data_IF_467546042562
#
_entry.id   IF_467546042562
#
_cell.length_a   1.000
_cell.length_b   1.000
_cell.length_c   1.000
_cell.angle_alpha   90.00
_cell.angle_beta   90.00
_cell.angle_gamma   90.00
#
_symmetry.space_group_name_H-M   'P 1'
#
loop_
_entity.id
_entity.type
_entity.pdbx_description
1 polymer ?
#
# COMPACT_ATOMS: atom_id res chain seq x y z
N UNK A 1 -17.13 -4.01 26.70
CA UNK A 1 -17.72 -3.00 25.98
C UNK A 1 -16.53 -1.91 25.13
N UNK A 2 -16.75 -0.96 24.34
CA UNK A 2 -15.51 -0.48 23.82
C UNK A 2 -15.59 0.92 24.35
N UNK A 3 -14.85 1.66 24.51
CA UNK A 3 -14.34 2.77 24.97
C UNK A 3 -14.04 4.34 24.11
N UNK A 4 -14.45 5.34 23.67
CA UNK A 4 -13.55 5.96 22.73
C UNK A 4 -12.28 7.08 24.10
N UNK A 5 -11.43 7.15 23.65
CA UNK A 5 -10.47 7.72 24.35
C UNK A 5 -9.31 8.79 23.14
N UNK A 6 -9.61 10.21 23.46
CA UNK A 6 -8.27 11.42 23.10
C UNK A 6 -7.20 10.89 22.97
N UNK A 7 -6.85 11.41 22.09
CA UNK A 7 -5.10 11.09 22.25
C UNK A 7 -4.53 12.57 21.99
N UNK A 8 -3.63 12.36 23.06
CA UNK A 8 -2.61 13.63 22.82
C UNK A 8 -2.17 13.78 21.32
N UNK A 9 -1.81 15.26 20.96
CA UNK A 9 -1.58 15.62 19.08
C UNK A 9 0.22 14.66 19.42
N UNK A 10 0.16 14.07 17.99
CA UNK A 10 1.29 13.26 17.31
C UNK A 10 1.35 11.68 18.06
N UNK A 11 0.55 11.61 18.86
CA UNK A 11 0.43 9.82 20.05
C UNK A 11 0.26 8.78 18.62
N UNK A 12 -0.95 9.02 18.24
CA UNK A 12 -0.93 8.40 16.75
C UNK A 12 0.18 8.10 15.62
N UNK A 13 1.26 9.06 16.04
CA UNK A 13 2.05 8.61 14.98
C UNK A 13 3.54 7.34 15.21
N UNK A 14 3.99 7.16 14.73
CA UNK A 14 5.32 6.25 15.25
C UNK A 14 6.21 6.84 15.80
N UNK A 15 6.60 5.94 16.51
CA UNK A 15 7.77 6.63 17.47
C UNK A 15 8.82 6.03 17.65
N UNK A 16 9.94 6.75 17.07
CA UNK A 16 11.25 5.94 16.93
C UNK A 16 11.73 5.52 18.38
N UNK A 17 12.36 4.67 18.40
CA UNK A 17 12.65 3.82 19.64
C UNK A 17 14.30 3.53 19.69
N UNK A 18 15.19 3.64 20.76
CA UNK A 18 16.58 4.12 20.39
C UNK A 18 17.13 2.28 21.08
N UNK A 19 17.98 1.70 20.32
CA UNK A 19 17.92 0.18 20.48
C UNK A 19 19.52 0.52 20.84
N UNK A 20 20.12 -0.16 21.69
CA UNK A 20 21.46 -0.28 22.27
C UNK A 20 21.84 -1.44 21.33
N UNK A 21 22.91 -1.16 20.24
CA UNK A 21 23.86 -2.71 19.59
C UNK A 21 25.37 -1.97 19.97
N UNK A 22 25.58 -3.64 20.60
CA UNK A 22 26.91 -3.60 20.15
C UNK A 22 27.64 -3.61 19.40
N UNK A 23 28.77 -2.31 19.26
CA UNK A 23 29.67 -2.18 18.13
C UNK A 23 30.40 -3.40 17.21
N UNK A 24 30.29 -3.96 18.39
CA UNK A 24 31.57 -5.38 17.57
C UNK A 24 30.92 -6.50 18.40
N UNK A 25 30.30 -7.53 17.17
CA UNK A 25 30.36 -8.98 17.44
C UNK A 25 31.54 -10.07 17.31
N UNK A 26 31.94 -11.04 18.57
CA UNK A 26 32.73 -11.79 18.02
C UNK A 26 32.41 -12.92 17.11
N UNK A 27 32.93 -13.79 16.45
CA UNK A 27 32.59 -14.73 15.97
C UNK A 27 31.55 -15.84 17.15
N UNK A 28 31.68 -15.65 18.12
CA UNK A 28 30.63 -16.40 19.18
C UNK A 28 29.62 -15.70 19.52
N UNK A 29 29.28 -14.62 18.79
CA UNK A 29 28.03 -13.78 19.30
C UNK A 29 27.84 -12.74 20.33
N UNK A 30 29.31 -12.86 21.08
CA UNK A 30 29.79 -12.24 22.14
C UNK A 30 30.30 -10.67 21.77
N UNK A 31 30.45 -9.40 22.94
CA UNK A 31 30.49 -8.42 22.30
C UNK A 31 31.74 -8.25 22.16
N UNK A 32 32.98 -7.72 21.14
CA UNK A 32 34.18 -7.93 21.23
C UNK A 32 34.79 -6.72 21.60
N UNK A 33 34.45 -6.38 22.72
CA UNK A 33 35.09 -4.80 22.99
C UNK A 33 33.70 -4.10 23.84
N UNK A 34 34.08 -2.68 24.62
CA UNK A 34 33.33 -1.85 25.42
C UNK A 34 32.79 -0.84 24.45
N UNK A 35 32.56 -1.04 23.39
CA UNK A 35 31.53 0.17 22.11
C UNK A 35 30.13 -0.46 22.33
N UNK A 36 29.31 0.47 22.28
CA UNK A 36 27.85 0.46 22.00
C UNK A 36 27.47 1.69 21.03
N UNK A 37 26.28 1.26 20.04
CA UNK A 37 25.66 2.07 18.82
C UNK A 37 24.62 2.17 19.24
N UNK A 38 23.77 3.22 19.93
CA UNK A 38 22.40 3.77 19.77
C UNK A 38 21.80 3.69 18.36
N UNK A 39 20.94 2.70 17.96
CA UNK A 39 20.03 2.96 16.42
C UNK A 39 19.01 2.91 16.80
N UNK A 40 18.69 4.05 16.17
CA UNK A 40 17.10 4.31 16.08
C UNK A 40 16.37 3.19 15.12
N UNK A 41 15.56 2.64 16.09
CA UNK A 41 14.57 1.74 15.45
C UNK A 41 13.15 2.31 15.63
N UNK A 42 12.49 1.94 14.36
CA UNK A 42 11.48 2.49 13.94
C UNK A 42 10.21 1.69 13.57
N UNK A 43 9.54 0.93 14.37
CA UNK A 43 8.37 0.44 14.01
C UNK A 43 7.40 1.40 13.17
N UNK A 44 6.84 1.24 11.91
CA UNK A 44 6.31 2.43 11.18
C UNK A 44 4.53 1.93 11.42
N UNK A 45 4.42 0.36 11.83
CA UNK A 45 3.25 -0.16 11.91
C UNK A 45 2.58 0.19 13.02
N UNK A 46 3.53 0.43 14.05
CA UNK A 46 2.69 0.58 15.56
C UNK A 46 2.84 2.22 16.56
N UNK A 47 2.09 2.73 16.22
CA UNK A 47 2.07 4.52 17.15
C UNK A 47 2.55 4.49 18.23
N UNK A 48 2.79 5.26 19.46
CA UNK A 48 3.28 5.66 20.20
C UNK A 48 1.83 5.27 21.24
N UNK A 49 0.60 5.32 20.80
CA UNK A 49 -0.55 5.43 21.66
C UNK A 49 -0.75 3.85 22.29
N UNK A 50 -0.91 2.96 20.76
CA UNK A 50 -0.71 1.58 20.68
C UNK A 50 -0.06 0.99 21.40
N UNK A 51 1.22 1.35 21.36
CA UNK A 51 2.48 0.96 22.62
C UNK A 51 2.05 0.96 23.49
N UNK A 52 2.37 2.70 24.00
CA UNK A 52 1.67 2.96 25.45
C UNK A 52 0.41 2.03 26.17
N UNK A 53 -0.86 2.08 25.54
CA UNK A 53 -1.76 1.19 26.18
C UNK A 53 -1.46 -0.27 26.43
N UNK A 54 -0.37 -1.08 25.42
CA UNK A 54 -0.14 -2.70 24.85
C UNK A 54 0.85 -2.50 26.36
N UNK A 55 1.71 -1.46 26.24
CA UNK A 55 3.19 -1.70 27.69
C UNK A 55 2.26 -1.70 29.05
N UNK A 56 0.95 -0.84 29.06
CA UNK A 56 0.11 -0.76 29.95
C UNK A 56 -1.10 -2.31 30.12
N UNK A 57 -0.92 -3.09 29.20
CA UNK A 57 -1.81 -3.73 29.24
C UNK A 57 -2.79 -3.68 28.42
N UNK A 58 -3.75 -2.95 28.46
CA UNK A 58 -4.88 -2.32 28.20
C UNK A 58 -5.23 -3.24 26.24
N UNK A 59 -6.27 -3.68 26.53
CA UNK A 59 -6.76 -4.38 25.07
C UNK A 59 -7.31 -2.98 23.95
N UNK A 60 -6.54 -2.65 23.19
CA UNK A 60 -7.46 -1.53 22.19
C UNK A 60 -7.67 -1.61 20.97
N UNK A 61 -7.85 -0.75 20.01
CA UNK A 61 -8.49 -0.93 18.45
C UNK A 61 -8.27 0.70 18.11
N UNK A 62 -7.32 0.26 17.45
CA UNK A 62 -7.18 2.31 16.17
C UNK A 62 -7.10 1.89 14.97
N UNK A 63 -8.36 2.39 14.10
CA UNK A 63 -8.95 2.29 12.69
C UNK A 63 -7.78 3.08 12.18
N UNK A 64 -7.42 2.28 11.29
CA UNK A 64 -6.07 2.29 10.47
C UNK A 64 -6.08 2.42 9.19
N UNK A 65 -5.78 3.16 8.15
CA UNK A 65 -5.63 3.12 6.54
C UNK A 65 -4.00 3.37 6.36
N UNK A 66 -4.29 2.61 4.88
CA UNK A 66 -2.76 2.48 4.98
C UNK A 66 -2.56 3.15 2.92
N UNK A 67 -1.65 3.87 2.81
CA UNK A 67 -2.17 4.80 1.39
C UNK A 67 -0.44 4.72 1.20
N UNK A 68 -0.45 5.01 -0.21
CA UNK A 68 0.66 4.55 -0.75
C UNK A 68 1.16 6.13 -0.88
N UNK A 69 2.46 6.48 -0.47
CA UNK A 69 3.03 8.19 0.00
C UNK A 69 4.01 7.91 -0.99
N UNK A 70 4.63 9.04 -1.87
CA UNK A 70 5.70 9.06 -2.64
C UNK A 70 7.11 9.39 -1.82
N UNK A 71 7.97 8.73 -1.60
CA UNK A 71 9.72 8.96 -0.96
C UNK A 71 9.87 10.54 -1.36
N UNK A 72 10.30 11.70 -0.93
CA UNK A 72 10.46 12.75 -0.58
C UNK A 72 11.59 12.82 -1.52
N UNK A 73 12.69 11.98 -1.16
CA UNK A 73 14.10 12.18 -1.42
C UNK A 73 13.75 11.10 -3.08
N UNK A 74 13.47 10.15 -2.78
CA UNK A 74 13.24 9.43 -4.21
C UNK A 74 12.20 9.09 -4.73
N UNK A 75 11.47 9.88 -5.79
CA UNK A 75 10.14 9.85 -6.43
C UNK A 75 10.00 9.29 -6.99
N UNK A 76 10.94 8.23 -7.25
CA UNK A 76 10.14 6.95 -8.30
C UNK A 76 9.88 5.64 -7.47
N UNK A 77 10.41 5.59 -5.97
CA UNK A 77 9.63 5.20 -4.74
C UNK A 77 8.41 5.44 -4.23
N UNK A 78 7.45 4.61 -4.30
CA UNK A 78 6.62 4.24 -3.05
C UNK A 78 6.41 3.80 -2.35
N UNK A 79 6.16 4.08 -0.98
CA UNK A 79 5.92 3.10 0.19
C UNK A 79 4.63 3.34 0.85
N UNK A 80 3.89 2.02 1.16
CA UNK A 80 2.90 2.14 1.83
C UNK A 80 3.41 2.80 3.00
N UNK A 81 2.33 3.66 3.64
CA UNK A 81 2.39 4.73 5.40
C UNK A 81 1.02 4.43 5.92
N UNK A 82 1.15 4.11 7.19
CA UNK A 82 0.31 4.19 7.99
C UNK A 82 -0.57 5.55 8.53
N UNK A 83 -2.08 5.80 8.75
CA UNK A 83 -2.40 6.45 8.26
C UNK A 83 -3.89 6.22 9.49
N UNK A 84 -4.31 7.05 10.68
CA UNK A 84 -5.35 7.18 11.64
C UNK A 84 -6.55 7.24 10.56
N UNK A 85 -7.56 6.24 10.37
CA UNK A 85 -8.97 6.78 10.02
C UNK A 85 -9.37 8.07 10.76
N UNK A 86 -9.50 7.64 11.76
CA UNK A 86 -10.15 8.86 12.98
C UNK A 86 -8.78 9.53 13.80
N UNK A 87 -8.38 10.61 12.98
CA UNK A 87 -7.16 11.21 14.01
C UNK A 87 -7.96 11.73 15.58
N UNK A 88 -7.09 11.83 16.40
CA UNK A 88 -7.18 12.06 18.11
C UNK A 88 -7.70 11.39 18.41
N UNK A 89 -8.15 9.63 17.91
CA UNK A 89 -8.96 8.96 18.73
C UNK A 89 -8.75 7.52 18.68
N UNK A 90 -8.96 6.44 19.62
CA UNK A 90 -8.33 5.33 19.84
C UNK A 90 -9.31 4.82 20.95
N UNK A 91 -9.68 3.34 20.70
CA UNK A 91 -11.05 2.87 21.43
C UNK A 91 -9.97 1.29 22.30
N UNK A 92 -10.58 1.30 23.41
CA UNK A 92 -9.96 0.80 24.39
C UNK A 92 -10.83 -0.26 24.93
N UNK A 93 -11.27 -1.93 25.54
CA UNK A 93 -12.04 -2.69 25.47
C UNK A 93 -11.98 -3.12 27.42
N UNK A 94 -12.82 -3.08 27.44
CA UNK A 94 -13.51 -3.81 28.88
C UNK A 94 -12.05 -3.10 30.27
N UNK A 95 -12.32 -1.67 30.08
CA UNK A 95 -11.66 -0.94 31.11
C UNK A 95 -12.04 -0.87 32.63
N UNK A 96 -11.46 -1.36 33.40
CA UNK A 96 -11.41 -1.57 34.82
C UNK A 96 -10.79 -0.34 35.57
N UNK A 97 -9.44 0.23 35.37
CA UNK A 97 -8.43 0.92 35.99
C UNK A 97 -8.63 2.05 34.97
N UNK A 98 -9.59 3.33 34.94
CA UNK A 98 -9.89 4.38 34.56
C UNK A 98 -8.74 5.52 34.69
N UNK A 99 -8.37 5.73 35.98
CA UNK A 99 -7.04 6.62 36.50
C UNK A 99 -5.77 6.07 35.54
N UNK A 100 -5.22 4.46 35.47
CA UNK A 100 -4.08 4.39 35.24
C UNK A 100 -4.30 4.49 33.28
N UNK A 101 -5.96 4.34 32.79
CA UNK A 101 -5.99 4.58 31.30
C UNK A 101 -5.79 6.42 31.42
N UNK A 102 -6.08 7.32 31.70
CA UNK A 102 -5.77 8.58 31.94
C UNK A 102 -4.36 8.84 32.20
N UNK A 103 -3.78 7.98 32.79
CA UNK A 103 -2.28 8.42 32.94
C UNK A 103 -1.17 7.92 32.06
N UNK A 104 -1.70 6.95 30.97
CA UNK A 104 -1.30 6.69 30.18
C UNK A 104 -0.36 7.53 29.13
N UNK A 105 0.97 7.57 28.83
CA UNK A 105 1.28 8.12 27.69
C UNK A 105 0.72 8.12 26.42
N UNK A 106 0.07 9.55 25.82
CA UNK A 106 -0.30 9.62 24.76
C UNK A 106 -1.98 9.58 25.06
N UNK A 107 -2.37 9.27 26.13
CA UNK A 107 -3.69 9.25 26.56
C UNK A 107 -4.16 10.97 26.55
N UNK A 108 -5.18 12.00 25.80
CA UNK A 108 -5.28 12.89 26.01
C UNK A 108 -6.42 13.18 27.38
N UNK A 109 -7.56 12.17 27.03
CA UNK A 109 -8.78 12.12 27.87
C UNK A 109 -9.76 11.12 27.30
N UNK A 110 -10.40 10.57 28.12
CA UNK A 110 -11.61 9.55 28.03
C UNK A 110 -12.37 10.74 27.79
N UNK A 111 -13.45 9.68 26.62
CA UNK A 111 -14.97 10.69 26.00
C UNK A 111 -15.81 10.66 27.16
N UNK A 112 -16.50 10.95 27.17
CA UNK A 112 -17.57 11.15 28.35
C UNK A 112 -18.82 12.08 28.32
N UNK A 113 -19.74 11.41 28.80
CA UNK A 113 -21.23 12.25 28.24
C UNK A 113 -21.74 12.26 29.65
N UNK A 114 -21.91 13.59 30.39
CA UNK A 114 -21.78 14.11 31.25
C UNK A 114 -21.70 13.14 32.83
N UNK A 115 -20.33 13.55 32.28
CA UNK A 115 -19.04 12.72 33.42
C UNK A 115 -18.72 11.47 33.35
N UNK A 116 -19.55 10.47 32.66
CA UNK A 116 -19.33 9.17 32.48
C UNK A 116 -18.90 8.62 31.16
N UNK A 117 -17.95 7.77 31.20
CA UNK A 117 -16.90 7.46 30.05
C UNK A 117 -18.46 6.68 29.45
N UNK A 118 -18.23 6.88 27.32
CA UNK A 118 -19.58 6.53 26.91
C UNK A 118 -18.57 5.65 25.93
N UNK A 119 -20.00 4.83 26.52
CA UNK A 119 -19.65 3.36 25.67
C UNK A 119 -20.19 3.22 24.07
N UNK A 120 -19.36 2.43 23.38
CA UNK A 120 -19.10 2.33 21.84
C UNK A 120 -20.05 1.13 22.05
N UNK A 121 -20.96 1.31 20.75
CA UNK A 121 -21.68 -0.54 20.67
C UNK A 121 -20.50 -1.16 19.71
N UNK A 122 -20.46 -2.62 19.76
CA UNK A 122 -19.46 -3.42 19.14
C UNK A 122 -19.78 -3.00 17.88
N UNK A 123 -21.11 -3.08 17.25
CA UNK A 123 -21.40 -2.66 15.99
C UNK A 123 -21.04 -1.33 15.20
N UNK A 124 -20.53 -0.70 16.19
CA UNK A 124 -20.20 0.81 15.47
C UNK A 124 -17.97 0.14 14.86
N UNK A 125 -17.93 -0.88 16.36
CA UNK A 125 -16.23 -0.82 15.70
C UNK A 125 -16.21 -2.02 14.69
N UNK A 126 -17.23 -2.96 14.84
CA UNK A 126 -17.18 -3.53 13.24
C UNK A 126 -17.26 -2.64 12.11
N UNK A 127 -18.38 -1.67 12.66
CA UNK A 127 -18.16 -0.73 10.67
C UNK A 127 -17.07 -0.45 10.51
N UNK A 128 -16.48 0.38 11.47
CA UNK A 128 -14.76 0.82 11.72
C UNK A 128 -13.47 -0.48 10.86
N UNK A 129 -14.20 -1.71 11.29
CA UNK A 129 -13.35 -2.49 10.76
C UNK A 129 -13.58 -3.14 9.27
N UNK A 130 -14.63 -2.94 8.86
CA UNK A 130 -15.29 -3.08 7.68
C UNK A 130 -14.36 -1.86 6.79
N UNK A 131 -14.37 -0.78 7.12
CA UNK A 131 -14.01 0.56 6.43
C UNK A 131 -12.23 0.25 6.39
N UNK A 132 -11.90 -0.31 7.74
CA UNK A 132 -10.40 -0.51 7.11
C UNK A 132 -9.96 -1.87 6.22
N UNK A 133 -10.73 -2.67 6.18
CA UNK A 133 -10.64 -3.76 5.12
C UNK A 133 -10.78 -3.59 3.27
N UNK A 134 -11.78 -1.92 3.22
CA UNK A 134 -12.17 -1.63 2.08
C UNK A 134 -11.06 -0.73 1.90
N UNK A 135 -10.47 0.16 2.50
CA UNK A 135 -9.32 1.41 2.40
C UNK A 135 -8.03 0.19 2.06
N UNK A 136 -8.25 -0.85 2.31
CA UNK A 136 -6.97 -2.15 2.33
C UNK A 136 -6.95 -2.99 0.91
N UNK A 137 -8.28 -3.57 0.80
CA UNK A 137 -8.45 -3.63 -0.86
C UNK A 137 -8.10 -2.48 -1.93
N UNK A 138 -8.59 -1.66 -1.39
CA UNK A 138 -8.43 0.20 -2.34
C UNK A 138 -6.89 0.06 -2.32
N UNK A 139 -6.09 -0.02 -1.28
CA UNK A 139 -4.19 -0.02 -0.99
C UNK A 139 -3.89 -1.19 -2.32
N UNK A 140 -4.58 -2.52 -1.90
CA UNK A 140 -4.35 -3.87 -2.67
C UNK A 140 -4.15 -3.28 -4.73
N UNK A 141 -5.43 -2.84 -5.14
CA UNK A 141 -5.63 -2.88 -6.23
C UNK A 141 -5.04 -1.40 -7.09
N UNK A 142 -4.33 -0.27 -6.24
CA UNK A 142 -3.70 0.72 -6.20
C UNK A 142 -2.05 -0.08 -6.66
N UNK A 143 -1.94 -0.20 -5.75
CA UNK A 143 -0.23 -1.37 -6.09
C UNK A 143 -0.17 -2.30 -6.98
N UNK A 144 -1.47 -3.16 -7.30
CA UNK A 144 -1.33 -3.68 -8.55
C UNK A 144 -1.52 -2.85 -10.32
N UNK A 145 -2.33 -2.05 -10.12
CA UNK A 145 -2.38 -1.06 -10.99
C UNK A 145 -0.98 -0.45 -11.11
N UNK A 146 0.04 -0.30 -10.15
CA UNK A 146 0.82 0.02 -10.23
C UNK A 146 2.23 -0.42 -10.62
N UNK A 147 2.15 -1.75 -10.13
CA UNK A 147 2.95 -2.90 -11.08
C UNK A 147 3.07 -2.98 -12.22
N UNK A 148 1.94 -3.06 -12.56
CA UNK A 148 1.52 -3.44 -13.93
C UNK A 148 1.53 -2.25 -15.17
N UNK A 149 1.22 -0.74 -14.49
CA UNK A 149 1.88 0.34 -15.53
C UNK A 149 3.53 0.22 -15.51
N UNK A 150 3.87 0.12 -14.40
CA UNK A 150 5.74 -0.27 -14.44
C UNK A 150 6.31 -1.62 -15.71
N UNK A 151 5.53 -2.77 -15.62
CA UNK A 151 5.65 -3.35 -16.50
C UNK A 151 5.01 -3.25 -17.78
N UNK A 152 4.49 -2.15 -18.01
CA UNK A 152 4.43 -1.55 -19.71
C UNK A 152 6.05 -1.03 -20.48
N UNK A 153 6.49 -1.18 -21.38
CA UNK A 153 7.31 -0.98 -22.49
C UNK A 153 6.90 0.41 -21.84
N UNK A 154 8.02 1.17 -21.71
CA UNK A 154 7.96 2.79 -22.21
C UNK A 154 7.69 2.47 -24.39
N UNK A 155 7.06 3.69 -24.35
CA UNK A 155 6.59 3.57 -25.86
C UNK A 155 8.40 3.48 -26.69
N UNK A 156 8.77 4.56 -26.62
CA UNK A 156 10.50 4.50 -27.00
C UNK A 156 11.59 3.25 -26.98
N UNK A 157 11.59 2.17 -26.14
CA UNK A 157 11.83 0.90 -25.99
C UNK A 157 10.88 0.15 -27.35
N UNK A 158 9.87 0.21 -26.78
CA UNK A 158 8.14 -0.75 -27.58
C UNK A 158 8.87 -0.31 -29.42
N UNK A 159 9.09 1.08 -29.31
CA UNK A 159 9.19 1.27 -31.18
C UNK A 159 10.54 1.11 -31.36
N UNK A 160 11.36 0.80 -30.95
CA UNK A 160 12.87 0.25 -30.72
C UNK A 160 12.90 -1.33 -31.28
N UNK A 161 11.98 -1.72 -30.22
CA UNK A 161 11.85 -3.31 -29.95
C UNK A 161 11.34 -3.63 -31.65
N UNK A 162 10.06 -2.99 -32.11
CA UNK A 162 9.27 -3.34 -32.74
C UNK A 162 8.33 -2.79 -33.88
N UNK A 163 9.89 -1.63 -34.77
CA UNK A 163 9.54 -0.16 -35.63
C UNK A 163 8.53 -0.92 -36.52
N UNK A 164 7.84 0.43 -36.93
CA UNK A 164 6.61 0.64 -37.79
C UNK A 164 6.93 -0.29 -39.43
N UNK A 165 6.23 -0.88 -39.37
CA UNK A 165 6.52 -1.87 -40.86
C UNK A 165 6.77 -2.75 -40.59
N UNK A 166 7.26 -3.99 -39.48
CA UNK A 166 8.20 -4.86 -38.90
C UNK A 166 6.86 -5.91 -39.43
N UNK A 167 7.48 -7.09 -40.03
CA UNK A 167 6.34 -8.24 -40.12
C UNK A 167 6.70 -8.96 -38.28
N UNK A 168 5.48 -9.17 -37.41
CA UNK A 168 5.63 -10.04 -36.56
C UNK A 168 4.52 -11.22 -36.21
N UNK A 169 4.77 -12.01 -35.61
CA UNK A 169 4.07 -13.09 -35.30
C UNK A 169 3.23 -13.14 -33.92
N UNK A 170 1.94 -13.17 -34.19
CA UNK A 170 1.14 -13.31 -33.04
C UNK A 170 1.43 -14.65 -32.08
N UNK A 171 2.13 -14.39 -30.84
CA UNK A 171 2.30 -15.67 -30.28
C UNK A 171 1.53 -16.22 -29.25
N UNK A 172 0.30 -15.08 -28.98
CA UNK A 172 -0.54 -15.50 -27.97
C UNK A 172 -1.66 -14.88 -28.68
N UNK A 173 -3.36 -15.42 -28.12
CA UNK A 173 -4.66 -14.66 -27.99
C UNK A 173 -5.53 -14.56 -29.40
N UNK A 174 -6.43 -13.77 -29.93
CA UNK A 174 -7.29 -13.84 -30.91
C UNK A 174 -6.86 -14.57 -32.35
N UNK A 175 -5.73 -14.22 -32.75
CA UNK A 175 -5.00 -13.89 -33.76
C UNK A 175 -3.54 -14.64 -33.41
N UNK A 176 -3.66 -15.60 -33.03
CA UNK A 176 -2.69 -16.41 -32.79
C UNK A 176 -2.19 -17.70 -33.84
N UNK A 177 -0.86 -17.65 -33.61
CA UNK A 177 -0.12 -17.95 -35.04
C UNK A 177 0.01 -17.07 -36.51
N UNK A 178 -0.82 -16.12 -36.27
CA UNK A 178 -1.12 -14.81 -37.74
C UNK A 178 -0.15 -13.54 -37.66
N UNK A 179 0.62 -13.60 -39.38
CA UNK A 179 1.63 -12.61 -39.12
C UNK A 179 0.96 -11.22 -39.32
N UNK A 180 1.46 -10.20 -39.05
CA UNK A 180 1.20 -9.02 -39.58
C UNK A 180 1.95 -8.03 -39.44
N UNK A 181 1.49 -6.80 -39.85
CA UNK A 181 2.71 -5.74 -39.90
C UNK A 181 2.19 -4.61 -38.62
N UNK A 182 3.39 -4.55 -38.61
CA UNK A 182 3.54 -3.01 -37.72
C UNK A 182 2.94 -2.04 -38.04
N UNK A 183 1.32 -1.51 -37.50
CA UNK A 183 1.12 0.08 -38.03
C UNK A 183 1.77 1.07 -37.25
N UNK A 184 1.65 0.33 -35.66
CA UNK A 184 1.89 1.92 -34.78
C UNK A 184 1.94 1.09 -33.22
N UNK A 185 1.51 2.50 -32.12
CA UNK A 185 1.41 2.14 -31.04
C UNK A 185 0.18 2.42 -30.21
N UNK A 186 -0.89 2.39 -29.67
CA UNK A 186 -1.59 2.60 -29.01
C UNK A 186 -1.26 3.77 -27.76
N UNK A 187 -2.04 4.81 -27.05
CA UNK A 187 -1.72 5.56 -26.05
C UNK A 187 -1.88 4.44 -25.23
N UNK A 188 -2.08 3.63 -24.72
CA UNK A 188 -1.99 1.87 -23.86
C UNK A 188 -0.78 1.51 -23.63
N UNK A 189 0.37 1.89 -24.74
CA UNK A 189 1.39 0.72 -24.63
C UNK A 189 0.99 0.07 -25.57
N UNK A 190 -0.06 -0.96 -26.29
CA UNK A 190 -0.40 -1.80 -27.26
C UNK A 190 0.30 -1.66 -28.56
N UNK A 191 0.64 -2.70 -29.22
CA UNK A 191 1.07 -2.42 -30.49
C UNK A 191 -0.33 -2.60 -31.96
N UNK A 192 -0.50 -2.01 -32.08
CA UNK A 192 -1.68 -2.46 -33.69
C UNK A 192 -0.56 -3.19 -34.85
N UNK A 193 -1.60 -3.87 -35.21
CA UNK A 193 -1.19 -4.91 -36.24
C UNK A 193 -2.12 -4.84 -37.19
N UNK A 194 -1.60 -4.55 -38.41
CA UNK A 194 -2.46 -4.90 -40.02
C UNK A 194 -2.10 -6.85 -40.14
N UNK A 195 -2.96 -7.59 -39.53
CA UNK A 195 -2.75 -8.75 -39.96
C UNK A 195 -3.64 -8.69 -40.95
N UNK A 196 -3.20 -9.34 -42.18
CA UNK A 196 -4.35 -9.41 -43.50
C UNK A 196 -4.69 -11.24 -43.07
N UNK A 197 -5.93 -10.69 -43.17
CA UNK A 197 -6.88 -12.47 -42.95
C UNK A 197 -7.88 -12.46 -43.78
N UNK A 198 -7.59 -12.49 -44.93
CA UNK A 198 -8.56 -13.37 -45.57
C UNK A 198 -7.89 -13.49 -47.14
N UNK A 199 -7.50 -14.98 -46.93
CA UNK A 199 -7.89 -15.74 -48.35
C UNK A 199 -8.64 -15.50 -49.13
N UNK A 200 -9.12 -15.38 -49.98
CA UNK A 200 -10.65 -15.77 -50.73
C UNK A 200 -10.52 -15.97 -51.99
N UNK A 201 -10.93 -17.20 -52.64
CA UNK A 201 -10.39 -17.38 -53.86
C UNK A 201 -11.71 -16.72 -54.47
N UNK A 202 -11.89 -15.44 -55.50
CA UNK A 202 -12.68 -14.67 -55.90
C UNK A 202 -12.44 -14.95 -57.80
N UNK A 203 -13.60 -15.74 -58.31
CA UNK A 203 -13.53 -15.72 -59.70
C UNK A 203 -13.06 -14.42 -60.70
N UNK A 204 -11.70 -14.60 -61.17
CA UNK A 204 -10.90 -14.22 -62.04
C UNK A 204 -11.64 -12.57 -62.43
N UNK A 205 -12.90 -12.89 -62.93
CA UNK A 205 -14.00 -11.78 -63.80
C UNK A 205 -14.94 -10.89 -62.70
N UNK A 206 -14.69 -10.94 -61.60
CA UNK A 206 -14.95 -9.83 -60.34
C UNK A 206 -13.79 -8.75 -59.77
N UNK A 207 -12.62 -8.50 -60.29
CA UNK A 207 -11.96 -7.93 -60.20
C UNK A 207 -10.96 -6.98 -61.16
N UNK A 208 -11.10 -5.74 -60.83
CA UNK A 208 -11.22 -4.49 -61.86
C UNK A 208 -9.58 -4.11 -61.34
N UNK A 209 -8.51 -3.98 -62.17
CA UNK A 209 -7.29 -3.21 -61.97
C UNK A 209 -7.50 -1.50 -61.97
N UNK A 210 -7.54 -1.11 -60.53
CA UNK A 210 -7.72 0.32 -60.77
C UNK A 210 -6.27 1.05 -60.81
N UNK A 211 -6.06 1.85 -61.78
CA UNK A 211 -4.71 2.77 -62.24
C UNK A 211 -4.75 4.17 -60.69
#
# INVERSE_FOLDING_TARGET
MWYAVRTAPGAQMPQREYVVESTSLGADGRPRGKGYRITPSLDPNISAIERALSNEGFTYYMPVERRLVRDRKKTDLWKPRRFALLLGYVFVKDVEDWVRLEETAGVASVVRNQGRPMTIPVAEIDMLRVMEAEAEAKLQKLIEQREAAARRLPRRKTSSMFPMGSLVEVTRGPAEERHGIVTGTDREGRLRLLIQSLEMSVPMDSVKLVA
#
